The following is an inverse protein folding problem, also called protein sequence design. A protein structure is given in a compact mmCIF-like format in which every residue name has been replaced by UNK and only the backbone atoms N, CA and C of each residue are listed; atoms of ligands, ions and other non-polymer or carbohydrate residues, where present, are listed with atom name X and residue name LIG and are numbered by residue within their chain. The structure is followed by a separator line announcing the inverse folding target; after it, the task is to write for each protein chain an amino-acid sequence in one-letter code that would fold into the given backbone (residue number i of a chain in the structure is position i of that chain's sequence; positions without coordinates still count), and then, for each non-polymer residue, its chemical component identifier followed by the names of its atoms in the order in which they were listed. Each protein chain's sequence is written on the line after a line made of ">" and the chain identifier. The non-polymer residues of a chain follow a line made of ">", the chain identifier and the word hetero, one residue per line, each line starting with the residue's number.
data_IF_567593319019
#
_entry.id   IF_567593319019
#
_cell.length_a   1.000
_cell.length_b   1.000
_cell.length_c   1.000
_cell.angle_alpha   90.00
_cell.angle_beta   90.00
_cell.angle_gamma   90.00
#
_symmetry.space_group_name_H-M   'P 1'
#
loop_
_entity.id
_entity.type
_entity.pdbx_description
1 polymer ?
#
# COMPACT_ATOMS: atom_id res chain seq x y z
N UNK A 1 -10.64 14.14 -8.35
CA UNK A 1 -9.37 13.80 -8.07
C UNK A 1 -8.98 15.27 -7.87
N UNK A 2 -8.78 15.76 -6.37
CA UNK A 2 -8.71 16.94 -5.84
C UNK A 2 -7.38 17.62 -6.57
N UNK A 3 -7.21 18.87 -7.07
CA UNK A 3 -5.76 19.50 -7.16
C UNK A 3 -4.71 19.48 -6.28
N UNK A 4 -4.15 17.98 -6.64
CA UNK A 4 -3.04 18.08 -6.10
C UNK A 4 -1.85 17.62 -6.51
N UNK A 5 -0.75 18.72 -6.25
CA UNK A 5 0.26 18.92 -6.70
C UNK A 5 1.36 17.65 -6.67
N UNK A 6 2.67 17.69 -7.66
CA UNK A 6 3.17 16.90 -7.80
C UNK A 6 4.21 15.92 -6.60
N UNK A 7 4.31 17.20 -5.73
CA UNK A 7 5.10 17.02 -4.30
C UNK A 7 4.25 16.40 -3.09
N UNK A 8 2.71 16.82 -3.52
CA UNK A 8 1.43 16.30 -3.03
C UNK A 8 1.16 14.74 -3.36
N UNK A 9 1.48 14.32 -4.23
CA UNK A 9 1.31 13.15 -5.12
C UNK A 9 2.45 12.07 -4.74
N UNK A 10 3.88 12.64 -4.23
CA UNK A 10 4.84 11.82 -3.89
C UNK A 10 4.65 12.21 -2.26
N UNK A 11 4.17 12.82 -1.53
CA UNK A 11 3.93 12.93 -0.12
C UNK A 11 3.01 11.60 -0.15
N UNK A 12 1.66 11.81 -0.77
CA UNK A 12 0.98 10.88 -0.49
C UNK A 12 1.41 9.37 -1.13
N UNK A 13 1.82 8.98 -1.78
CA UNK A 13 2.59 7.44 -2.41
C UNK A 13 3.88 6.84 -1.08
N UNK A 14 4.16 7.92 -0.74
CA UNK A 14 5.29 7.28 0.41
C UNK A 14 4.83 7.19 1.84
N UNK A 15 3.24 7.72 1.99
CA UNK A 15 2.53 7.41 3.43
C UNK A 15 1.91 5.94 3.19
N UNK A 16 1.40 5.76 1.79
CA UNK A 16 0.49 4.84 1.57
C UNK A 16 1.50 3.60 1.14
N UNK A 17 2.83 4.09 1.13
CA UNK A 17 3.73 3.16 0.86
C UNK A 17 4.23 2.08 2.52
N UNK A 18 4.48 3.02 3.10
CA UNK A 18 4.24 2.95 4.76
C UNK A 18 3.33 2.00 5.72
N UNK A 19 1.75 2.48 4.75
CA UNK A 19 0.78 1.79 5.21
C UNK A 19 0.38 0.46 4.86
N UNK A 20 1.06 0.22 3.62
CA UNK A 20 1.37 -1.18 2.72
C UNK A 20 2.35 -1.98 3.33
N UNK A 21 3.36 -1.45 3.50
CA UNK A 21 4.55 -2.15 5.14
C UNK A 21 4.22 -2.75 6.26
N UNK A 22 2.82 -1.64 7.01
CA UNK A 22 2.22 -2.12 8.29
C UNK A 22 1.55 -3.16 7.79
N UNK A 23 0.64 -3.29 6.53
CA UNK A 23 -0.49 -4.02 6.63
C UNK A 23 0.52 -5.55 5.94
N UNK A 24 1.63 -5.19 5.68
CA UNK A 24 1.61 -7.12 5.07
C UNK A 24 2.41 -7.89 6.45
N UNK A 25 3.32 -6.89 7.28
CA UNK A 25 3.76 -7.11 8.64
C UNK A 25 2.51 -7.88 9.33
N UNK A 26 1.04 -7.15 9.22
CA UNK A 26 0.40 -7.67 9.96
C UNK A 26 -0.03 -9.02 9.32
N UNK A 27 -0.57 -9.12 7.93
CA UNK A 27 -0.75 -10.29 7.24
C UNK A 27 0.30 -11.50 7.58
N UNK A 28 1.65 -11.01 7.43
CA UNK A 28 3.08 -12.09 8.08
C UNK A 28 2.79 -12.82 9.17
N UNK A 29 2.47 -12.24 10.27
CA UNK A 29 2.26 -12.55 11.62
C UNK A 29 1.28 -13.45 12.12
N UNK A 30 -0.11 -12.79 11.24
CA UNK A 30 -0.95 -13.79 11.16
C UNK A 30 -0.95 -15.26 10.43
N UNK A 31 -0.33 -15.59 9.61
CA UNK A 31 0.65 -15.99 8.56
C UNK A 31 1.48 -17.29 9.72
N UNK A 32 2.42 -16.63 10.20
CA UNK A 32 3.18 -17.07 10.56
C UNK A 32 2.75 -17.93 12.35
N UNK A 33 1.54 -17.16 13.15
CA UNK A 33 0.74 -17.63 14.30
C UNK A 33 -0.07 -18.54 14.17
N UNK A 34 -0.83 -18.57 12.72
CA UNK A 34 -1.66 -19.96 12.43
C UNK A 34 -0.80 -21.09 11.63
N UNK A 35 0.75 -20.55 11.47
CA UNK A 35 1.33 -22.18 11.25
C UNK A 35 1.59 -22.99 12.60
N UNK A 36 1.72 -22.12 13.65
CA UNK A 36 2.39 -22.61 14.74
C UNK A 36 1.22 -23.15 15.97
N UNK A 37 -0.23 -22.53 15.39
CA UNK A 37 -1.07 -22.99 16.46
C UNK A 37 -1.40 -24.56 15.59
N UNK A 38 -2.03 -25.35 16.80
CA UNK A 38 -1.86 -26.92 16.08
C UNK A 38 -3.58 -27.17 15.45
N UNK A 39 -3.78 -26.15 15.03
CA UNK A 39 -5.06 -26.35 13.79
C UNK A 39 -4.68 -27.00 12.31
N UNK A 40 -4.98 -28.23 11.95
CA UNK A 40 -4.64 -28.83 11.25
C UNK A 40 -5.79 -27.81 9.61
N UNK A 41 -6.14 -26.72 9.93
CA UNK A 41 -6.66 -26.33 8.31
C UNK A 41 -5.02 -26.66 7.16
N UNK A 42 -5.61 -27.24 6.34
CA UNK A 42 -4.37 -27.39 5.31
C UNK A 42 -4.20 -26.29 4.40
N UNK A 43 -4.83 -25.07 4.56
CA UNK A 43 -4.58 -23.73 4.11
C UNK A 43 -4.13 -22.68 4.91
N UNK A 44 -3.25 -21.83 4.85
CA UNK A 44 -2.64 -20.40 5.37
C UNK A 44 -3.88 -19.62 5.44
N UNK A 45 -4.81 -19.49 6.79
CA UNK A 45 -5.75 -18.53 6.48
C UNK A 45 -5.27 -16.88 7.17
N UNK A 46 -4.98 -16.16 5.36
CA UNK A 46 -4.84 -14.69 5.86
C UNK A 46 -6.17 -14.55 5.22
N UNK A 47 -6.86 -13.49 6.23
CA UNK A 47 -8.13 -13.05 5.63
C UNK A 47 -8.22 -12.29 4.38
N UNK A 48 -9.13 -12.59 3.93
CA UNK A 48 -9.12 -11.83 2.49
C UNK A 48 -9.67 -10.86 2.25
N UNK A 49 -9.53 -10.13 3.28
CA UNK A 49 -10.05 -9.00 3.28
C UNK A 49 -8.87 -7.89 3.55
N UNK A 50 -7.68 -8.20 4.34
CA UNK A 50 -6.39 -7.86 4.60
C UNK A 50 -5.38 -7.59 3.35
N UNK A 51 -5.32 -9.15 2.88
CA UNK A 51 -4.94 -8.92 1.38
C UNK A 51 -5.39 -8.17 0.39
N UNK A 52 -7.24 -8.27 0.21
CA UNK A 52 -7.30 -7.16 -0.42
C UNK A 52 -6.98 -5.51 -0.25
N UNK A 53 -7.22 -5.37 0.86
CA UNK A 53 -6.36 -3.56 1.37
C UNK A 53 -5.06 -4.09 1.69
N UNK A 54 -4.58 -4.96 1.09
CA UNK A 54 -3.02 -4.17 1.31
C UNK A 54 -2.75 -3.88 -0.57
N UNK A 55 -3.20 -5.00 -1.37
CA UNK A 55 -3.61 -4.74 -2.71
C UNK A 55 -4.30 -3.44 -3.10
N UNK A 56 -5.29 -3.43 -3.12
CA UNK A 56 -5.28 -1.76 -2.83
C UNK A 56 -4.72 -0.76 -2.41
N UNK A 57 -4.29 -0.86 -1.26
CA UNK A 57 -3.19 0.47 -1.01
C UNK A 57 -1.99 0.36 -1.73
N UNK A 58 -1.55 -0.56 -1.64
CA UNK A 58 0.09 -0.77 -2.84
C UNK A 58 -0.52 0.31 -4.26
N UNK A 59 -1.44 -0.72 -4.73
CA UNK A 59 -2.08 0.23 -6.11
C UNK A 59 -2.69 1.50 -6.08
N UNK A 60 -3.05 2.05 -4.69
CA UNK A 60 -3.02 3.31 -4.72
C UNK A 60 -1.98 4.31 -4.65
N UNK A 61 -0.87 4.02 -4.10
CA UNK A 61 0.55 4.16 -3.62
C UNK A 61 1.65 4.47 -4.94
N UNK A 62 1.28 3.18 -6.28
CA UNK A 62 1.44 3.23 -7.62
C UNK A 62 0.94 4.39 -8.46
N UNK A 63 -0.71 5.00 -8.02
CA UNK A 63 -0.92 5.65 -8.94
C UNK A 63 -0.69 6.59 -8.49
N UNK A 64 -0.54 7.67 -6.94
CA UNK A 64 -0.05 8.92 -6.33
C UNK A 64 1.84 8.57 -7.39
N UNK A 65 2.21 7.60 -7.32
CA UNK A 65 3.45 7.84 -7.91
C UNK A 65 3.58 8.11 -9.05
N UNK A 66 3.16 7.77 -9.95
CA UNK A 66 3.05 7.68 -11.36
C UNK A 66 2.30 9.37 -11.62
N UNK A 67 1.08 9.70 -10.83
CA UNK A 67 0.67 11.11 -11.23
C UNK A 67 1.63 12.02 -11.16
N UNK A 68 2.53 11.76 -9.63
CA UNK A 68 3.97 12.65 -9.31
C UNK A 68 4.69 12.71 -10.00
N UNK A 69 4.61 11.99 -11.28
CA UNK A 69 5.86 11.78 -12.06
C UNK A 69 5.51 12.75 -13.54
N UNK A 70 4.59 12.64 -13.83
CA UNK A 70 3.16 13.20 -14.64
C UNK A 70 3.01 14.54 -14.44
N UNK A 71 3.29 14.75 -13.20
CA UNK A 71 2.57 16.54 -13.35
C UNK A 71 3.86 16.84 -13.74
N UNK A 72 4.13 17.67 -14.47
CA UNK A 72 5.15 18.90 -14.96
C UNK A 72 5.31 19.68 -13.72
N UNK A 73 6.87 19.73 -13.42
CA UNK A 73 6.93 20.83 -12.04
C UNK A 73 6.37 21.99 -12.13
N UNK A 74 5.03 22.19 -11.99
CA UNK A 74 4.44 23.94 -11.80
C UNK A 74 5.69 24.51 -11.64
N UNK A 75 6.79 24.90 -11.47
CA UNK A 75 8.35 25.72 -11.11
C UNK A 75 9.18 25.89 -12.25
N UNK A 76 8.50 26.66 -13.32
CA UNK A 76 9.84 27.43 -14.48
C UNK A 76 8.85 29.03 -14.81
N UNK A 77 8.82 29.78 -14.09
CA UNK A 77 8.92 31.35 -14.65
C UNK A 77 9.81 31.36 -15.54
N UNK A 78 8.84 31.19 -17.04
CA UNK A 78 9.77 31.74 -18.10
C UNK A 78 9.54 33.13 -18.19
#
# INVERSE_FOLDING_TARGET
>A
MIDMTADEHAARAAELTAEAERLYQICLVDYQTNINEDDHSDEPYVPSADLAMLTATTQLAQVHATLALQLPRTGSPR
#
